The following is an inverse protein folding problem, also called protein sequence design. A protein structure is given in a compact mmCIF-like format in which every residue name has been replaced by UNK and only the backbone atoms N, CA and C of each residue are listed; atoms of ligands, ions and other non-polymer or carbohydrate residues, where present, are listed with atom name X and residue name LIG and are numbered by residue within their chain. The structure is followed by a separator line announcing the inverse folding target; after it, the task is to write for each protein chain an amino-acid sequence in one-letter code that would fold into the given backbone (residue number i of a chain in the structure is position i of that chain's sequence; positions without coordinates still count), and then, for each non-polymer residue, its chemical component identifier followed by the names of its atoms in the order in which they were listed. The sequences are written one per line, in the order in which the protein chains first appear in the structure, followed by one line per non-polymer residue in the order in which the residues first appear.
data_IF_592715122309
#
_entry.id   IF_592715122309
#
_cell.length_a   1.000
_cell.length_b   1.000
_cell.length_c   1.000
_cell.angle_alpha   90.00
_cell.angle_beta   90.00
_cell.angle_gamma   90.00
#
_symmetry.space_group_name_H-M   'P 1'
#
loop_
_entity.id
_entity.type
_entity.pdbx_description
1 polymer ?
#
# COMPACT_ATOMS: atom_id res chain seq x y z
N UNK A 1 -11.31 -6.72 4.92
CA UNK A 1 -10.66 -5.90 4.97
C UNK A 1 -10.61 -4.59 5.23
N UNK A 2 -11.36 -3.98 4.89
CA UNK A 2 -12.14 -2.18 5.23
C UNK A 2 -12.63 -2.42 6.04
N UNK A 3 -13.29 -3.58 6.69
CA UNK A 3 -14.27 -3.10 7.79
C UNK A 3 -13.42 -3.05 9.09
N UNK A 4 -11.97 -3.95 9.28
CA UNK A 4 -11.20 -4.27 9.79
C UNK A 4 -10.41 -2.25 10.09
N UNK A 5 -10.26 -1.62 9.25
CA UNK A 5 -9.56 -0.33 8.74
C UNK A 5 -10.28 0.72 9.67
N UNK A 6 -12.09 0.29 9.01
CA UNK A 6 -12.59 1.09 9.74
C UNK A 6 -12.71 1.42 11.27
N UNK A 7 -12.76 -0.15 11.47
CA UNK A 7 -12.85 -0.67 12.91
C UNK A 7 -11.79 0.09 13.84
N UNK A 8 -10.46 -0.15 12.98
CA UNK A 8 -9.12 0.62 13.63
C UNK A 8 -9.66 2.07 13.56
N UNK A 9 -9.89 2.83 12.72
CA UNK A 9 -10.08 4.47 13.00
C UNK A 9 -10.83 4.77 13.90
N UNK A 10 -12.06 3.98 13.71
CA UNK A 10 -13.52 3.86 14.78
C UNK A 10 -12.86 4.23 16.43
N UNK A 11 -11.69 2.90 16.41
CA UNK A 11 -11.15 2.18 17.96
C UNK A 11 -10.15 3.79 18.26
N UNK A 12 -9.62 4.26 17.67
CA UNK A 12 -7.75 5.07 17.40
C UNK A 12 -8.83 7.20 17.22
N UNK A 13 -9.95 6.86 16.83
CA UNK A 13 -10.53 8.26 16.63
C UNK A 13 -10.09 9.12 16.02
N UNK A 14 -8.82 8.54 15.13
CA UNK A 14 -8.01 8.72 14.33
C UNK A 14 -7.97 8.01 12.53
N UNK A 15 -8.45 9.06 11.79
CA UNK A 15 -8.62 8.16 10.06
C UNK A 15 -7.28 8.97 9.53
N UNK A 16 -6.09 8.59 10.13
CA UNK A 16 -4.89 9.13 9.57
C UNK A 16 -3.88 7.39 9.40
N UNK A 17 -3.12 7.68 8.67
CA UNK A 17 -1.84 6.74 8.44
C UNK A 17 -0.31 7.30 8.08
N UNK A 18 0.24 6.28 8.99
CA UNK A 18 1.47 7.21 9.11
C UNK A 18 2.38 6.25 8.00
N UNK A 19 3.39 7.16 7.48
CA UNK A 19 4.20 6.53 5.90
C UNK A 19 5.66 5.89 6.82
N UNK A 20 5.85 4.98 6.48
CA UNK A 20 7.24 4.44 6.63
C UNK A 20 7.97 4.26 5.31
N UNK A 21 8.79 5.25 5.32
CA UNK A 21 9.35 5.86 3.76
C UNK A 21 10.96 6.37 4.61
N UNK A 22 12.09 5.37 4.75
CA UNK A 22 12.82 5.40 5.51
C UNK A 22 13.88 5.48 4.23
N UNK A 23 14.45 7.03 4.67
CA UNK A 23 16.03 7.64 3.96
C UNK A 23 16.64 7.46 5.11
N UNK A 24 18.24 6.87 4.77
CA UNK A 24 19.08 6.83 5.54
C UNK A 24 19.47 8.55 6.24
N UNK A 25 19.23 9.00 5.87
CA UNK A 25 19.36 10.74 6.57
C UNK A 25 18.49 11.08 7.68
N UNK A 26 17.23 10.40 7.48
CA UNK A 26 16.48 10.61 8.61
C UNK A 26 16.41 9.53 9.59
N UNK A 27 17.83 8.50 9.54
CA UNK A 27 17.71 7.22 10.31
C UNK A 27 18.38 8.23 11.68
N UNK A 28 18.27 8.51 12.66
CA UNK A 28 19.33 8.80 14.12
C UNK A 28 20.53 8.10 13.90
N UNK A 29 21.29 8.60 14.13
CA UNK A 29 23.20 8.47 14.56
C UNK A 29 23.36 6.77 14.77
N UNK A 30 22.80 7.04 15.95
CA UNK A 30 22.93 6.17 17.17
C UNK A 30 22.56 4.60 16.76
N UNK A 31 21.52 4.78 15.76
CA UNK A 31 20.94 3.78 15.23
C UNK A 31 21.61 3.02 14.04
N UNK A 32 22.37 4.04 13.29
CA UNK A 32 23.12 3.90 12.50
C UNK A 32 24.27 3.10 12.62
N UNK A 33 24.91 3.73 13.58
CA UNK A 33 26.39 3.05 14.29
C UNK A 33 25.69 1.78 14.37
N UNK A 34 24.92 1.78 15.38
CA UNK A 34 24.74 0.49 16.14
C UNK A 34 24.52 -0.90 15.03
N UNK A 35 23.92 -0.90 13.86
CA UNK A 35 24.01 -1.22 12.55
C UNK A 35 24.99 -1.93 12.10
N UNK A 36 25.54 -0.97 12.25
CA UNK A 36 26.89 -0.81 11.12
C UNK A 36 28.22 -1.74 12.39
N UNK A 37 28.02 -1.65 13.22
CA UNK A 37 28.77 -2.38 13.89
C UNK A 37 29.02 -3.94 13.92
N UNK A 38 27.26 -3.94 13.71
CA UNK A 38 27.29 -5.55 13.95
C UNK A 38 27.41 -5.95 12.29
N UNK A 39 26.86 -5.17 11.55
CA UNK A 39 26.42 -5.80 9.92
C UNK A 39 27.98 -5.03 8.86
N UNK A 40 28.53 -4.07 9.51
CA UNK A 40 29.27 -3.36 8.73
C UNK A 40 28.28 -2.39 7.93
N UNK A 41 29.20 -1.00 7.02
CA UNK A 41 28.57 -0.50 6.40
C UNK A 41 28.25 -0.95 5.32
N UNK A 42 27.27 -1.77 5.09
CA UNK A 42 26.72 -2.52 3.85
C UNK A 42 25.08 -2.27 3.69
N UNK A 43 24.92 -2.94 2.65
CA UNK A 43 23.27 -3.20 2.46
C UNK A 43 22.82 -3.41 3.56
N UNK A 44 23.51 -4.95 3.97
CA UNK A 44 22.60 -5.29 5.08
C UNK A 44 22.81 -4.40 6.23
N UNK A 45 23.44 -3.64 7.05
CA UNK A 45 23.84 -2.45 8.10
C UNK A 45 22.91 -1.82 7.55
N UNK A 46 22.97 -1.27 6.42
CA UNK A 46 21.50 -0.32 6.02
C UNK A 46 20.09 -0.78 6.03
N UNK A 47 19.77 -1.86 6.03
CA UNK A 47 18.47 -2.29 6.02
C UNK A 47 18.71 -2.83 7.71
N UNK A 48 19.23 -3.12 8.43
CA UNK A 48 18.98 -3.15 10.05
C UNK A 48 18.34 -2.03 10.46
N UNK A 49 19.64 -0.72 9.85
CA UNK A 49 19.15 0.53 10.61
C UNK A 49 17.40 0.88 10.33
N UNK A 50 17.34 0.76 8.89
CA UNK A 50 16.12 0.75 8.32
C UNK A 50 14.79 0.12 9.06
N UNK A 51 14.97 -1.10 9.69
CA UNK A 51 14.43 -1.90 10.57
C UNK A 51 13.91 -1.21 11.84
N UNK A 52 15.45 -1.27 12.57
CA UNK A 52 14.98 -0.66 14.02
C UNK A 52 14.36 0.64 13.94
N UNK A 53 14.44 1.72 12.74
CA UNK A 53 14.16 3.19 13.04
C UNK A 53 12.95 2.88 12.88
N UNK A 54 12.21 1.73 11.86
CA UNK A 54 10.89 1.28 11.36
C UNK A 54 9.89 1.36 13.03
N UNK A 55 10.81 0.17 13.34
CA UNK A 55 10.32 -0.37 14.70
C UNK A 55 10.18 0.47 16.03
N UNK A 56 11.07 1.38 16.27
CA UNK A 56 10.92 2.67 17.04
C UNK A 56 9.50 3.08 16.73
N UNK A 57 9.13 3.55 15.07
CA UNK A 57 8.79 4.45 14.74
C UNK A 57 6.82 3.60 15.70
N UNK A 58 6.50 2.53 14.89
CA UNK A 58 5.72 1.47 15.30
C UNK A 58 5.46 1.38 16.56
N UNK A 59 6.39 1.35 17.40
CA UNK A 59 6.33 0.96 19.31
C UNK A 59 5.40 2.47 19.62
N UNK A 60 5.89 3.54 18.88
CA UNK A 60 5.53 5.07 19.33
C UNK A 60 4.17 5.01 19.06
N UNK A 61 3.83 5.05 18.14
CA UNK A 61 2.51 5.16 17.47
C UNK A 61 1.31 4.19 17.41
N UNK A 62 1.91 2.71 16.99
CA UNK A 62 0.86 2.13 17.00
C UNK A 62 -0.54 1.61 18.10
N UNK A 63 -0.78 2.42 19.22
CA UNK A 63 -1.78 2.62 20.24
C UNK A 63 -2.63 3.87 19.10
N UNK A 64 -1.90 5.23 18.63
CA UNK A 64 -2.57 6.12 18.05
C UNK A 64 -3.14 6.12 16.81
N UNK A 65 -2.58 5.34 16.14
CA UNK A 65 -2.99 5.02 14.94
C UNK A 65 -3.98 3.64 14.20
N UNK A 66 -4.49 3.79 13.11
CA UNK A 66 -5.50 2.44 12.33
C UNK A 66 -4.58 1.52 11.42
N UNK A 67 -3.35 2.70 11.09
CA UNK A 67 -2.73 1.45 9.83
C UNK A 67 -1.56 2.58 9.59
N UNK A 68 -0.36 1.69 8.57
CA UNK A 68 0.83 2.63 8.61
C UNK A 68 0.99 2.21 7.12
N UNK A 69 1.49 3.11 6.15
CA UNK A 69 1.82 2.60 4.72
C UNK A 69 3.28 2.79 4.43
N UNK A 70 3.91 1.47 4.01
CA UNK A 70 5.22 1.47 4.16
C UNK A 70 5.49 1.68 2.27
N UNK A 71 6.85 2.40 1.97
CA UNK A 71 6.67 2.60 0.90
C UNK A 71 7.72 1.75 0.09
N UNK A 72 7.81 0.72 -0.70
CA UNK A 72 8.43 -0.45 -1.09
C UNK A 72 9.34 0.21 -1.52
N UNK A 73 9.85 1.45 -2.30
CA UNK A 73 10.98 1.56 -3.23
C UNK A 73 11.82 2.30 -2.13
N UNK A 74 11.69 2.61 -0.95
CA UNK A 74 12.78 2.59 0.13
C UNK A 74 13.26 1.65 0.42
N UNK A 75 13.00 0.59 0.52
CA UNK A 75 13.39 -0.92 1.07
C UNK A 75 14.34 -1.52 -0.38
N UNK A 76 13.95 -1.61 -1.72
CA UNK A 76 13.99 -2.02 -2.62
C UNK A 76 15.74 -1.35 -3.20
N UNK A 77 15.59 -0.05 -3.16
CA UNK A 77 16.95 0.43 -3.09
C UNK A 77 18.36 -0.26 -2.93
N UNK A 78 18.24 -1.19 -1.48
CA UNK A 78 18.75 -1.75 -0.80
C UNK A 78 18.18 -3.17 -1.24
N UNK A 79 18.27 -4.02 -2.43
CA UNK A 79 17.98 -4.79 -2.82
C UNK A 79 17.61 -6.43 -2.27
N UNK A 80 18.10 -7.40 -1.70
CA UNK A 80 17.40 -8.62 -0.80
C UNK A 80 17.26 -7.73 0.57
N UNK A 81 18.54 -7.63 1.09
CA UNK A 81 18.69 -6.74 2.48
C UNK A 81 17.59 -6.36 2.75
N UNK A 82 16.98 -5.21 1.82
CA UNK A 82 15.79 -4.17 2.15
C UNK A 82 14.56 -4.54 1.94
N UNK A 83 14.12 -5.78 0.99
CA UNK A 83 13.21 -6.56 1.25
C UNK A 83 13.09 -7.40 2.41
N UNK A 84 13.99 -7.80 3.22
CA UNK A 84 13.69 -8.62 3.87
C UNK A 84 13.56 -7.62 5.43
N UNK A 85 14.26 -6.55 5.41
CA UNK A 85 13.81 -5.08 7.02
C UNK A 85 11.98 -4.92 5.67
N UNK A 86 11.40 -4.72 4.62
CA UNK A 86 10.43 -4.34 4.15
C UNK A 86 9.12 -6.03 5.04
N UNK A 87 9.51 -6.99 4.38
CA UNK A 87 8.94 -8.28 5.00
C UNK A 87 8.73 -8.33 6.53
N UNK A 88 9.96 -7.85 7.09
CA UNK A 88 9.70 -7.49 8.89
C UNK A 88 9.38 -6.52 9.24
N UNK A 89 9.19 -5.03 8.79
CA UNK A 89 8.49 -4.26 9.00
C UNK A 89 6.98 -4.18 8.67
N UNK A 90 6.67 -5.43 7.88
CA UNK A 90 4.57 -5.71 8.06
C UNK A 90 4.43 -6.79 8.67
N UNK A 91 5.25 -7.64 8.56
CA UNK A 91 5.16 -8.29 9.85
C UNK A 91 4.93 -7.90 11.53
N UNK A 92 5.50 -6.80 11.87
CA UNK A 92 5.84 -6.51 13.12
C UNK A 92 4.58 -5.36 13.00
N UNK A 93 4.17 -4.78 11.96
CA UNK A 93 2.76 -3.69 12.65
C UNK A 93 1.91 -4.60 12.56
N UNK A 94 1.43 -5.71 11.48
CA UNK A 94 0.42 -6.64 11.86
C UNK A 94 0.49 -7.04 13.49
N UNK A 95 1.80 -7.50 13.86
CA UNK A 95 1.76 -8.12 15.18
C UNK A 95 1.09 -6.67 16.30
N UNK A 96 1.41 -5.55 16.30
CA UNK A 96 0.94 -4.56 16.86
C UNK A 96 -0.79 -4.23 16.43
N UNK A 97 -1.22 -5.04 15.66
CA UNK A 97 -2.66 -4.68 14.79
C UNK A 97 -3.25 -3.71 14.47
N UNK A 98 -2.23 -2.88 13.26
CA UNK A 98 -1.80 -1.94 12.40
C UNK A 98 -2.41 -2.76 11.49
N UNK A 99 -3.17 -1.74 10.55
CA UNK A 99 -3.30 -2.27 9.48
C UNK A 99 -2.52 -2.11 8.29
N UNK A 100 -2.40 -2.72 7.66
CA UNK A 100 -0.68 -2.31 6.77
C UNK A 100 -1.17 -2.13 5.04
N UNK A 101 -0.51 -1.03 4.69
CA UNK A 101 -1.26 -0.25 3.43
C UNK A 101 0.49 -0.67 2.54
N UNK A 102 0.82 -1.33 1.67
CA UNK A 102 1.90 -1.66 0.93
C UNK A 102 1.95 -0.66 -0.18
N UNK A 103 2.83 0.55 -0.09
CA UNK A 103 2.70 1.46 -1.26
C UNK A 103 3.50 0.58 -2.52
N UNK A 104 2.99 0.13 -3.13
CA UNK A 104 3.43 -1.32 -3.80
C UNK A 104 3.61 -0.38 -5.32
N UNK A 105 2.24 0.23 -5.93
CA UNK A 105 1.91 0.92 -6.99
C UNK A 105 2.29 -0.15 -8.07
N UNK A 106 1.47 -1.46 -7.90
CA UNK A 106 1.90 -2.50 -9.31
C UNK A 106 1.26 -2.27 -10.48
N UNK A 107 1.66 -2.70 -11.57
CA UNK A 107 0.84 -2.99 -13.04
C UNK A 107 1.44 -3.24 -13.35
N UNK A 108 0.61 -4.78 -14.22
CA UNK A 108 0.90 -5.65 -15.18
C UNK A 108 -0.32 -6.35 -15.65
N UNK A 109 -0.55 -7.55 -16.31
CA UNK A 109 -1.48 -8.23 -16.82
C UNK A 109 -1.44 -9.61 -16.91
N UNK A 110 -2.77 -10.25 -16.83
CA UNK A 110 -3.02 -11.48 -16.77
C UNK A 110 -1.89 -12.48 -15.37
N UNK A 111 -1.25 -13.19 -16.18
CA UNK A 111 -0.50 -14.05 -14.78
C UNK A 111 0.10 -13.38 -14.20
N UNK A 112 1.00 -12.55 -14.63
CA UNK A 112 1.95 -11.52 -14.07
C UNK A 112 1.50 -10.45 -12.84
N UNK A 113 0.30 -9.83 -13.15
CA UNK A 113 -0.76 -9.50 -12.62
C UNK A 113 -0.97 -10.59 -11.02
N UNK A 114 -1.36 -11.45 -11.47
CA UNK A 114 -1.88 -12.11 -10.38
C UNK A 114 -0.29 -12.30 -9.40
N UNK A 115 0.61 -12.74 -10.10
CA UNK A 115 2.24 -13.34 -9.30
C UNK A 115 2.39 -12.32 -8.23
N UNK A 116 1.57 -10.73 -9.28
CA UNK A 116 2.18 -9.39 -7.98
C UNK A 116 1.31 -9.72 -7.19
N UNK A 117 0.01 -9.93 -7.27
CA UNK A 117 -1.22 -10.09 -6.30
C UNK A 117 -1.12 -11.02 -5.52
N UNK A 118 -0.75 -12.51 -5.49
CA UNK A 118 -0.27 -13.28 -4.67
C UNK A 118 0.77 -12.49 -3.95
N UNK A 119 2.07 -11.98 -4.20
CA UNK A 119 3.35 -11.89 -3.69
C UNK A 119 2.94 -10.85 -2.73
N UNK A 120 2.04 -9.59 -2.27
CA UNK A 120 1.74 -9.01 -1.63
C UNK A 120 0.36 -9.03 -1.16
N UNK A 121 -0.60 -9.63 -1.65
CA UNK A 121 -1.45 -9.58 -0.37
C UNK A 121 -2.55 -11.09 -0.44
N UNK A 122 -1.67 -12.34 -1.07
CA UNK A 122 -1.91 -13.54 -1.44
C UNK A 122 -1.02 -14.71 -1.19
N UNK A 123 -1.15 -15.68 -0.91
CA UNK A 123 -0.35 -16.96 -0.38
C UNK A 123 0.06 -17.68 -2.25
N UNK A 124 1.38 -18.37 -1.53
CA UNK A 124 1.88 -19.15 -2.83
C UNK A 124 2.17 -20.33 -1.99
N UNK A 125 1.94 -21.35 -3.29
CA UNK A 125 1.78 -22.54 -2.71
C UNK A 125 2.77 -23.09 -2.78
N UNK A 126 3.92 -24.14 -1.99
CA UNK A 126 5.24 -24.65 -2.12
C UNK A 126 5.15 -26.22 -1.67
N UNK A 127 5.18 -26.76 -2.44
CA UNK A 127 5.04 -28.43 -2.05
C UNK A 127 3.16 -28.58 -1.27
N UNK A 128 3.26 -29.10 0.02
CA UNK A 128 2.11 -28.97 0.64
C UNK A 128 1.76 -27.72 1.40
N UNK A 129 2.87 -26.68 1.66
CA UNK A 129 2.34 -25.49 2.42
C UNK A 129 2.00 -24.58 1.82
N UNK A 130 1.36 -23.77 2.42
CA UNK A 130 1.27 -22.05 1.92
C UNK A 130 1.97 -21.00 2.78
N UNK A 131 2.58 -20.30 1.67
CA UNK A 131 3.02 -18.91 2.62
C UNK A 131 2.45 -17.72 2.05
N UNK A 132 2.91 -17.09 2.90
CA UNK A 132 2.77 -15.33 2.59
C UNK A 132 3.57 -14.17 2.39
N UNK A 133 4.18 -14.12 1.33
CA UNK A 133 5.24 -13.32 1.38
C UNK A 133 5.71 -12.24 1.60
N UNK A 134 4.74 -11.13 1.71
CA UNK A 134 4.53 -9.78 2.29
C UNK A 134 3.74 -9.70 3.13
N UNK A 135 2.71 -10.29 2.80
CA UNK A 135 0.80 -10.26 3.64
C UNK A 135 0.89 -9.06 4.16
N UNK A 136 0.67 -8.15 3.27
CA UNK A 136 0.41 -6.81 3.26
C UNK A 136 -1.46 -6.77 3.51
N UNK A 137 -2.44 -5.97 4.00
CA UNK A 137 -3.57 -5.63 3.93
C UNK A 137 -4.33 -5.37 3.19
N UNK A 138 -3.55 -3.94 2.40
CA UNK A 138 -3.73 -3.36 1.20
C UNK A 138 -2.69 -2.90 0.26
N UNK A 139 -2.59 -3.17 -0.86
CA UNK A 139 -1.47 -2.89 -1.92
C UNK A 139 -1.83 -1.76 -3.01
N UNK A 140 -0.99 -0.65 -3.35
CA UNK A 140 -1.43 0.27 -3.78
C UNK A 140 -1.08 -0.65 -5.46
N UNK A 141 -1.76 0.07 -6.61
CA UNK A 141 -2.57 -0.55 -7.92
C UNK A 141 -2.21 0.50 -9.31
N UNK A 142 -1.57 0.32 -10.34
CA UNK A 142 -1.85 1.26 -10.80
C UNK A 142 -2.75 0.72 -11.95
N UNK A 143 -3.80 1.41 -12.82
CA UNK A 143 -4.76 1.24 -13.47
C UNK A 143 -4.32 1.30 -15.24
N UNK A 144 -3.75 2.06 -15.07
CA UNK A 144 -2.89 2.17 -16.92
C UNK A 144 -3.55 1.19 -17.69
N UNK A 145 -3.35 -0.28 -17.43
CA UNK A 145 -3.46 -1.04 -18.27
C UNK A 145 -4.95 -2.26 -17.84
N UNK A 146 -6.01 -1.45 -17.29
CA UNK A 146 -7.43 -1.31 -17.38
C UNK A 146 -7.21 -3.07 -16.46
N UNK A 147 -8.63 -3.88 -16.99
CA UNK A 147 -9.21 -4.54 -15.81
C UNK A 147 -8.39 -5.89 -16.40
N UNK A 148 -7.28 -6.20 -17.27
CA UNK A 148 -6.53 -7.21 -17.04
C UNK A 148 -5.16 -6.87 -16.29
N UNK A 149 -5.02 -5.63 -15.44
CA UNK A 149 -3.83 -5.26 -14.60
C UNK A 149 -4.83 -5.68 -13.24
N UNK A 150 -5.96 -5.28 -12.74
CA UNK A 150 -6.99 -5.07 -11.76
C UNK A 150 -7.62 -6.23 -11.00
N UNK A 151 -8.29 -6.95 -12.33
CA UNK A 151 -9.47 -7.86 -11.78
C UNK A 151 -8.43 -9.44 -11.03
N UNK A 152 -6.77 -9.75 -11.30
CA UNK A 152 -5.96 -10.59 -10.85
C UNK A 152 -5.79 -10.21 -9.51
N UNK A 153 -6.09 -8.89 -9.03
CA UNK A 153 -5.57 -8.44 -7.59
C UNK A 153 -6.96 -8.54 -6.57
N UNK A 154 -8.44 -8.33 -7.53
CA UNK A 154 -9.26 -8.40 -6.81
C UNK A 154 -9.89 -9.78 -6.66
N UNK A 155 -9.18 -10.73 -7.45
CA UNK A 155 -9.99 -12.17 -7.03
C UNK A 155 -8.61 -12.34 -5.79
N UNK A 156 -7.66 -12.44 -5.57
CA UNK A 156 -6.86 -12.23 -4.49
C UNK A 156 -7.31 -11.45 -2.97
N UNK A 157 -8.09 -10.32 -3.20
CA UNK A 157 -8.58 -9.43 -2.40
C UNK A 157 -10.07 -10.48 -1.61
N UNK A 158 -10.43 -11.06 -3.04
CA UNK A 158 -11.92 -11.75 -1.78
C UNK A 158 -11.47 -13.43 -1.60
N UNK A 159 -10.50 -13.65 -1.72
CA UNK A 159 -9.97 -15.72 -1.49
C UNK A 159 -9.62 -14.72 -0.07
N UNK A 160 -8.79 -14.25 0.10
CA UNK A 160 -7.79 -13.90 1.72
C UNK A 160 -8.31 -12.30 2.05
N UNK A 161 -9.29 -12.09 2.09
CA UNK A 161 -9.79 -10.67 2.60
C UNK A 161 -8.82 -9.77 2.65
N UNK A 162 -8.65 -9.07 1.52
CA UNK A 162 -7.63 -8.15 1.34
C UNK A 162 -8.26 -6.69 0.70
N UNK A 163 -6.89 -5.74 0.52
CA UNK A 163 -8.16 -4.83 -0.69
C UNK A 163 -6.60 -4.02 -1.28
N UNK A 164 -6.99 -3.53 -2.22
CA UNK A 164 -5.96 -2.58 -3.14
C UNK A 164 -6.79 -0.79 -2.90
N UNK A 165 -5.54 0.29 -3.29
CA UNK A 165 -5.98 0.94 -3.54
C UNK A 165 -5.13 1.65 -4.64
N UNK A 166 -6.31 2.34 -5.86
CA UNK A 166 -5.97 2.22 -7.07
C UNK A 166 -5.58 3.77 -7.41
N UNK A 167 -4.44 3.75 -8.31
CA UNK A 167 -4.14 5.34 -8.48
C UNK A 167 -4.95 5.84 -9.26
N UNK A 168 -5.52 6.88 -8.51
CA UNK A 168 -6.82 7.55 -9.77
C UNK A 168 -6.42 9.17 -9.80
N UNK A 169 -6.14 9.98 -8.72
CA UNK A 169 -5.44 11.58 -8.97
C UNK A 169 -4.68 11.20 -7.97
N UNK A 170 -3.24 11.79 -8.53
CA UNK A 170 -1.99 11.67 -7.86
C UNK A 170 -1.37 13.26 -7.94
N UNK A 171 -0.66 13.84 -6.95
CA UNK A 171 -0.54 14.64 -6.16
C UNK A 171 0.61 15.43 -6.89
N UNK A 172 1.57 14.53 -7.68
CA UNK A 172 2.79 15.49 -8.26
C UNK A 172 2.62 16.28 -9.41
N UNK A 173 3.25 17.16 -9.54
CA UNK A 173 3.57 18.21 -10.37
C UNK A 173 3.18 17.72 -12.37
N UNK A 174 3.40 16.70 -12.57
CA UNK A 174 3.09 15.91 -13.69
C UNK A 174 2.02 15.53 -14.15
N UNK A 175 1.19 15.19 -13.13
CA UNK A 175 -0.24 14.54 -12.97
C UNK A 175 -1.08 15.17 -14.15
N UNK A 176 -0.78 16.09 -14.49
CA UNK A 176 -1.90 16.90 -15.21
C UNK A 176 -1.70 16.75 -16.58
N UNK A 177 -0.44 16.02 -16.61
CA UNK A 177 0.14 15.47 -18.48
C UNK A 177 -1.22 14.41 -19.13
N UNK A 178 -1.75 13.02 -17.72
CA UNK A 178 -2.50 12.39 -18.57
C UNK A 178 -3.79 12.86 -17.43
N UNK A 179 -4.16 12.63 -16.51
CA UNK A 179 -4.83 12.60 -15.35
C UNK A 179 -6.22 13.50 -15.82
N UNK A 180 -5.40 15.24 -15.87
CA UNK A 180 -6.56 15.93 -16.21
C UNK A 180 -6.82 16.16 -18.13
N UNK A 181 -6.23 15.45 -18.63
CA UNK A 181 -6.74 15.10 -20.17
C UNK A 181 -8.29 14.84 -20.15
N UNK A 182 -8.94 15.53 -21.26
CA UNK A 182 -10.38 15.66 -21.48
C UNK A 182 -10.21 14.30 -22.12
N UNK A 183 -11.90 13.03 -21.82
CA UNK A 183 -12.88 12.50 -22.92
C UNK A 183 -13.64 12.01 -22.99
N UNK A 184 -14.16 12.46 -23.85
CA UNK A 184 -15.58 12.91 -23.99
C UNK A 184 -15.85 14.01 -23.04
N UNK A 185 -15.40 14.99 -22.84
CA UNK A 185 -15.73 16.21 -21.93
C UNK A 185 -15.20 16.13 -20.74
N UNK A 186 -14.50 14.97 -20.25
CA UNK A 186 -14.63 14.37 -18.57
C UNK A 186 -13.07 14.46 -18.59
N UNK A 187 -12.54 14.63 -17.22
CA UNK A 187 -11.41 14.32 -17.34
C UNK A 187 -10.99 13.03 -16.84
N UNK A 188 -10.03 12.58 -17.03
CA UNK A 188 -9.42 10.63 -17.48
C UNK A 188 -9.79 10.77 -15.86
N UNK A 189 -8.89 11.01 -14.43
CA UNK A 189 -9.23 10.87 -13.15
C UNK A 189 -10.77 10.54 -12.86
N UNK A 190 -11.54 11.32 -13.28
CA UNK A 190 -12.47 10.93 -13.34
C UNK A 190 -13.46 9.41 -13.48
N UNK A 191 -12.75 9.11 -15.03
CA UNK A 191 -13.25 7.82 -15.55
C UNK A 191 -12.46 6.92 -14.65
N UNK A 192 -11.73 6.93 -14.50
CA UNK A 192 -10.56 5.62 -14.00
C UNK A 192 -11.50 5.54 -12.27
N UNK A 193 -11.79 7.20 -11.40
CA UNK A 193 -12.86 6.63 -10.62
C UNK A 193 -13.84 5.78 -10.65
N UNK A 194 -15.17 5.88 -11.67
CA UNK A 194 -15.87 5.28 -12.06
C UNK A 194 -15.46 3.76 -12.35
N UNK A 195 -14.36 3.07 -12.98
CA UNK A 195 -14.10 2.24 -13.07
C UNK A 195 -13.65 1.27 -12.12
N UNK A 196 -13.20 2.26 -10.63
CA UNK A 196 -12.62 1.49 -9.39
C UNK A 196 -14.16 1.31 -9.04
N UNK A 197 -14.95 2.28 -8.94
CA UNK A 197 -16.47 2.17 -8.60
C UNK A 197 -17.30 0.87 -9.22
N UNK A 198 -17.41 0.08 -9.95
CA UNK A 198 -17.38 -0.95 -11.00
C UNK A 198 -16.30 -2.18 -10.32
N UNK A 199 -14.91 -1.63 -10.24
CA UNK A 199 -14.04 -3.17 -10.11
C UNK A 199 -14.43 -3.49 -8.20
N UNK A 200 -14.92 -2.43 -7.49
CA UNK A 200 -15.24 -2.38 -6.16
C UNK A 200 -16.11 -3.21 -5.74
N UNK A 201 -17.44 -2.46 -6.57
CA UNK A 201 -18.62 -3.42 -6.52
C UNK A 201 -18.19 -4.77 -6.44
N UNK A 202 -17.66 -5.81 -7.25
CA UNK A 202 -17.25 -6.98 -6.74
C UNK A 202 -16.53 -7.53 -5.12
N UNK A 203 -16.03 -6.67 -4.56
CA UNK A 203 -15.08 -6.73 -3.52
C UNK A 203 -15.93 -5.98 -2.51
N UNK A 204 -17.32 -5.98 -2.05
CA UNK A 204 -17.50 -5.21 -0.70
C UNK A 204 -17.68 -5.53 0.30
N UNK A 205 -17.06 -4.56 1.22
CA UNK A 205 -16.98 -5.13 2.55
C UNK A 205 -18.62 -4.99 3.41
N UNK A 206 -18.76 -4.08 4.45
CA UNK A 206 -20.08 -4.40 5.10
C UNK A 206 -20.93 -2.98 4.21
N UNK A 207 -20.28 -2.03 4.27
CA UNK A 207 -20.19 -0.57 3.87
C UNK A 207 -19.66 0.21 3.18
N UNK A 208 -18.40 -0.46 2.53
CA UNK A 208 -17.23 0.36 2.06
C UNK A 208 -16.64 -0.68 0.74
N UNK A 209 -15.82 -0.64 -0.01
CA UNK A 209 -15.23 -2.06 -1.25
C UNK A 209 -14.03 -1.79 -0.33
N UNK A 210 -13.40 -2.80 -0.69
CA UNK A 210 -12.05 -3.12 -0.40
C UNK A 210 -11.13 -2.66 -1.57
N UNK A 211 -12.09 -2.01 -2.55
CA UNK A 211 -11.05 -1.37 -3.96
C UNK A 211 -11.50 0.35 -3.44
N UNK A 212 -10.28 0.86 -3.19
CA UNK A 212 -10.21 2.15 -2.96
C UNK A 212 -9.38 2.73 -3.62
N UNK A 213 -9.44 4.56 -4.28
CA UNK A 213 -8.59 5.08 -4.72
C UNK A 213 -7.34 6.09 -4.41
N UNK A 214 -6.33 6.06 -4.57
CA UNK A 214 -5.18 7.21 -4.02
C UNK A 214 -5.76 7.97 -4.37
N UNK A 215 -5.88 9.58 -4.17
CA UNK A 215 -6.38 10.64 -4.44
C UNK A 215 -5.45 11.66 -3.56
N UNK A 216 -4.59 12.43 -4.48
CA UNK A 216 -3.88 13.60 -3.53
C UNK A 216 -4.41 15.11 -3.47
N UNK A 217 -4.08 14.96 -1.02
CA UNK A 217 -4.67 15.95 -0.87
C UNK A 217 -4.50 17.28 -1.15
N UNK A 218 -3.72 17.00 -2.05
CA UNK A 218 -3.03 18.83 -3.33
C UNK A 218 -4.39 19.82 -3.27
N UNK A 219 -5.62 18.98 -3.91
CA UNK A 219 -6.16 18.89 -4.83
C UNK A 219 -8.16 18.71 -4.30
N UNK A 220 -8.40 19.14 -2.70
CA UNK A 220 -9.49 18.66 -2.21
C UNK A 220 -10.65 18.65 -3.03
N UNK A 221 -11.12 19.18 -4.11
CA UNK A 221 -12.60 19.13 -5.14
C UNK A 221 -12.30 18.23 -5.88
N UNK A 222 -11.20 17.78 -6.24
CA UNK A 222 -11.34 16.53 -6.87
C UNK A 222 -11.47 15.45 -6.34
N UNK A 223 -11.39 15.21 -4.91
CA UNK A 223 -11.91 14.55 -3.93
C UNK A 223 -13.23 14.30 -3.95
N UNK A 224 -13.72 15.19 -3.57
CA UNK A 224 -15.42 16.13 -4.09
C UNK A 224 -15.59 15.47 -5.23
N UNK A 225 -15.28 15.70 -6.44
CA UNK A 225 -15.56 14.78 -7.70
C UNK A 225 -15.76 13.73 -7.96
N UNK A 226 -15.06 13.01 -6.89
CA UNK A 226 -14.21 11.20 -7.20
C UNK A 226 -15.69 10.44 -6.40
N UNK A 227 -15.83 11.41 -5.10
CA UNK A 227 -17.01 11.00 -4.31
C UNK A 227 -18.43 10.94 -4.82
N UNK A 228 -18.64 11.52 -5.91
CA UNK A 228 -19.88 11.55 -6.33
C UNK A 228 -19.70 10.33 -7.38
N UNK A 229 -18.59 9.99 -8.14
CA UNK A 229 -18.59 8.51 -8.80
C UNK A 229 -18.53 7.18 -8.19
N UNK A 230 -17.73 7.41 -6.63
CA UNK A 230 -17.18 6.79 -5.61
C UNK A 230 -17.81 6.67 -4.50
N UNK A 231 -19.21 6.47 -4.45
CA UNK A 231 -20.45 6.70 -3.04
C UNK A 231 -19.54 5.83 -1.68
N UNK A 232 -18.98 4.57 -2.21
CA UNK A 232 -18.63 3.58 -1.19
C UNK A 232 -17.70 2.93 -1.59
#
# INVERSE_FOLDING_TARGET
MIDQLIANIKKTNAPIVVGLDPMMKFIPEQIQKAAFAEYGETLKGAAEAIWQYNKGIVDAVADLIPAVKPQIAMYEQFGVAGLIAFQKTVAYCKEKGLVVIGDVKRGDIGSTSEAYAVAHLGKVVVGEKSYAPFDEDFATVNPYLGSDGINPFIKVCKEENKGIFVLVKTSNPSSGEFQDRLVDGRPLYEIVGEKVAEWGSECMGSEYSNVGAVVGATYPEMGKALRKVMPK
#
